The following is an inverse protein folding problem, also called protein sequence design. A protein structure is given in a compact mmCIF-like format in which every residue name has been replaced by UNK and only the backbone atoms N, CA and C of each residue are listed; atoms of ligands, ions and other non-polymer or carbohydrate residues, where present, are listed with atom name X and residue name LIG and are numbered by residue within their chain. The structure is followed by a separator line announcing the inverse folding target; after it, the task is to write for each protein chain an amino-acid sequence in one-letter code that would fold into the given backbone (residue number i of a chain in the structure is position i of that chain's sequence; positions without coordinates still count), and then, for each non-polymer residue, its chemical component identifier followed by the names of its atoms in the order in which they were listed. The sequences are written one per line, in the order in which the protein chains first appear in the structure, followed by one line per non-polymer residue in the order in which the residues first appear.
data_IF_357198993075
#
_entry.id   IF_357198993075
#
_cell.length_a   1.000
_cell.length_b   1.000
_cell.length_c   1.000
_cell.angle_alpha   90.00
_cell.angle_beta   90.00
_cell.angle_gamma   90.00
#
_symmetry.space_group_name_H-M   'P 1'
#
loop_
_entity.id
_entity.type
_entity.pdbx_description
1 polymer ?
#
# COMPACT_ATOMS: atom_id res chain seq x y z
N UNK A 1 -11.89 6.21 12.41
CA UNK A 1 -10.38 6.47 12.83
C UNK A 1 -9.85 4.87 13.81
N UNK A 2 -8.90 4.54 13.24
CA UNK A 2 -8.63 3.39 13.47
C UNK A 2 -6.68 3.69 13.94
N UNK A 3 -7.33 3.60 15.69
CA UNK A 3 -5.45 3.78 16.21
C UNK A 3 -4.65 2.57 15.98
N UNK A 4 -3.07 2.86 16.20
CA UNK A 4 -2.09 1.87 15.97
C UNK A 4 -2.16 1.00 17.22
N UNK A 5 -2.60 1.45 18.46
CA UNK A 5 -2.82 0.96 19.99
C UNK A 5 -3.97 0.82 19.86
N UNK A 6 -4.43 -0.64 19.74
CA UNK A 6 -5.87 -1.49 19.36
C UNK A 6 -6.79 -1.93 20.57
N UNK A 7 -7.07 -1.07 21.45
CA UNK A 7 -8.19 -1.36 22.73
C UNK A 7 -9.47 -1.91 22.83
N UNK A 8 -9.84 -3.10 22.15
CA UNK A 8 -11.03 -3.69 21.97
C UNK A 8 -11.57 -3.93 23.43
N UNK A 9 -12.95 -4.01 23.71
CA UNK A 9 -13.56 -4.43 25.27
C UNK A 9 -13.31 -5.83 25.41
N UNK A 10 -12.05 -6.08 25.73
CA UNK A 10 -11.98 -7.71 25.94
C UNK A 10 -12.73 -8.81 26.54
N UNK A 11 -13.59 -8.36 27.28
CA UNK A 11 -14.49 -9.12 28.07
C UNK A 11 -15.57 -9.24 27.41
N UNK A 12 -15.73 -8.05 26.29
CA UNK A 12 -17.62 -8.11 25.81
C UNK A 12 -17.60 -9.17 23.97
N UNK A 13 -18.69 -9.65 23.86
CA UNK A 13 -19.11 -10.43 22.71
C UNK A 13 -18.47 -9.25 21.42
N UNK A 14 -18.13 -10.49 20.52
CA UNK A 14 -17.51 -9.35 19.15
C UNK A 14 -19.01 -8.64 18.60
N UNK A 15 -20.07 -9.09 18.67
CA UNK A 15 -21.19 -8.57 17.55
C UNK A 15 -21.47 -7.20 18.77
N UNK A 16 -21.71 -7.39 20.24
CA UNK A 16 -21.91 -6.48 21.15
C UNK A 16 -21.15 -5.36 20.78
N UNK A 17 -19.67 -5.27 20.63
CA UNK A 17 -19.15 -4.77 20.79
C UNK A 17 -19.29 -3.80 19.30
N UNK A 18 -19.59 -4.60 18.27
CA UNK A 18 -19.60 -3.64 17.11
C UNK A 18 -21.12 -2.99 16.63
N UNK A 19 -21.79 -3.76 17.37
CA UNK A 19 -23.33 -2.92 17.60
C UNK A 19 -23.00 -1.87 18.33
N UNK A 20 -22.55 -1.79 19.52
CA UNK A 20 -22.41 -0.50 19.97
C UNK A 20 -21.69 0.39 19.56
N UNK A 21 -20.50 0.32 18.76
CA UNK A 21 -20.09 1.36 17.89
C UNK A 21 -20.21 1.47 16.83
N UNK A 22 -21.39 0.85 15.74
CA UNK A 22 -22.18 1.45 15.03
C UNK A 22 -23.43 2.30 15.24
N UNK A 23 -24.06 1.75 16.61
CA UNK A 23 -24.52 2.86 17.35
C UNK A 23 -23.92 4.37 17.98
N UNK A 24 -23.18 4.09 18.27
CA UNK A 24 -22.13 5.20 18.68
C UNK A 24 -22.16 6.12 17.29
N UNK A 25 -22.06 5.37 16.57
CA UNK A 25 -22.11 6.40 15.35
C UNK A 25 -22.65 6.87 14.24
N UNK A 26 -24.00 6.21 15.07
CA UNK A 26 -25.39 7.31 14.39
C UNK A 26 -26.26 6.28 13.73
N UNK A 27 -25.77 5.47 13.88
CA UNK A 27 -26.55 3.90 12.80
C UNK A 27 -27.90 3.63 13.51
N UNK A 28 -29.30 3.35 13.23
CA UNK A 28 -30.13 2.69 13.82
C UNK A 28 -29.79 1.54 14.24
N UNK A 29 -30.50 1.15 14.98
CA UNK A 29 -29.52 -0.33 16.05
C UNK A 29 -30.04 -1.78 14.51
N UNK A 30 -30.83 -1.55 14.41
CA UNK A 30 -31.54 -2.51 13.13
C UNK A 30 -30.14 -2.84 11.73
N UNK A 31 -30.06 -1.21 10.88
CA UNK A 31 -29.14 -0.82 10.17
C UNK A 31 -27.46 -1.73 10.92
N UNK A 32 -27.41 -1.36 12.38
CA UNK A 32 -26.00 -1.77 12.53
C UNK A 32 -25.82 -2.80 12.48
N UNK A 33 -26.87 -4.00 13.19
CA UNK A 33 -27.48 -5.40 13.44
C UNK A 33 -26.95 -5.99 12.10
N UNK A 34 -28.01 -5.18 10.80
CA UNK A 34 -27.19 -6.06 9.20
C UNK A 34 -25.90 -5.83 9.03
N UNK A 35 -25.64 -4.77 9.31
CA UNK A 35 -24.07 -4.64 9.00
C UNK A 35 -23.08 -5.17 10.04
N UNK A 36 -23.12 -5.37 11.08
CA UNK A 36 -22.33 -6.33 11.90
C UNK A 36 -22.34 -7.51 11.31
N UNK A 37 -23.42 -8.30 10.77
CA UNK A 37 -22.89 -9.58 10.17
C UNK A 37 -22.60 -9.36 8.50
N UNK A 38 -22.58 -8.64 7.80
CA UNK A 38 -22.17 -7.92 6.76
C UNK A 38 -20.74 -7.97 7.13
N UNK A 39 -20.24 -7.18 7.64
CA UNK A 39 -19.07 -6.70 7.88
C UNK A 39 -18.06 -7.92 8.35
N UNK A 40 -18.56 -8.49 9.24
CA UNK A 40 -18.27 -9.97 10.37
C UNK A 40 -18.07 -11.17 9.27
N UNK A 41 -19.09 -10.82 7.91
CA UNK A 41 -19.04 -12.46 7.16
C UNK A 41 -17.69 -11.59 6.01
N UNK A 42 -17.58 -10.58 5.46
CA UNK A 42 -16.41 -10.10 4.54
C UNK A 42 -15.06 -9.92 5.57
N UNK A 43 -15.00 -9.99 6.42
CA UNK A 43 -13.90 -10.42 7.03
C UNK A 43 -13.30 -12.34 7.47
N UNK A 44 -14.41 -12.75 7.62
CA UNK A 44 -14.18 -14.03 7.83
C UNK A 44 -14.09 -14.83 8.87
N UNK A 45 -15.20 -13.68 9.52
CA UNK A 45 -15.62 -13.74 11.34
C UNK A 45 -16.88 -13.64 11.76
N UNK A 46 -17.69 -14.45 10.40
CA UNK A 46 -19.06 -14.49 11.29
C UNK A 46 -19.87 -15.36 12.48
N UNK A 47 -18.90 -15.93 12.54
CA UNK A 47 -18.81 -17.55 13.45
C UNK A 47 -18.23 -17.32 14.77
N UNK A 48 -17.35 -16.19 14.94
CA UNK A 48 -17.16 -15.54 16.19
C UNK A 48 -17.66 -14.60 16.50
N UNK A 49 -19.00 -13.86 15.87
CA UNK A 49 -20.07 -12.99 16.46
C UNK A 49 -20.62 -12.74 18.06
N UNK A 50 -20.72 -14.34 18.02
CA UNK A 50 -20.99 -14.51 19.58
C UNK A 50 -19.09 -14.69 20.83
N UNK A 51 -18.60 -15.31 20.63
CA UNK A 51 -17.31 -15.10 21.02
C UNK A 51 -16.98 -13.53 21.75
N UNK A 52 -16.17 -13.87 22.71
CA UNK A 52 -15.39 -13.25 23.62
C UNK A 52 -14.78 -12.74 22.62
N UNK A 53 -14.12 -10.83 23.47
CA UNK A 53 -12.94 -10.49 21.99
C UNK A 53 -11.41 -11.18 22.52
N UNK A 54 -11.26 -11.34 23.64
CA UNK A 54 -10.38 -12.36 24.48
C UNK A 54 -9.91 -13.70 23.82
N UNK A 55 -10.88 -14.33 23.14
CA UNK A 55 -10.75 -15.62 22.75
C UNK A 55 -10.29 -15.13 21.19
N UNK A 56 -10.52 -14.09 20.63
CA UNK A 56 -10.15 -14.01 19.31
C UNK A 56 -8.08 -13.98 19.30
N UNK A 57 -7.55 -14.71 18.29
CA UNK A 57 -5.97 -14.24 17.87
C UNK A 57 -5.86 -12.54 17.81
N UNK A 58 -4.79 -12.11 17.95
CA UNK A 58 -4.63 -11.09 17.43
C UNK A 58 -4.71 -10.21 15.78
N UNK A 59 -5.02 -11.57 15.44
CA UNK A 59 -5.27 -10.81 13.48
C UNK A 59 -6.78 -11.00 13.60
N UNK A 60 -7.21 -12.29 14.56
CA UNK A 60 -8.76 -12.24 14.29
C UNK A 60 -9.20 -11.20 15.06
N UNK A 61 -8.79 -10.13 15.92
CA UNK A 61 -8.95 -8.65 16.96
C UNK A 61 -9.22 -7.54 15.89
N UNK A 62 -7.68 -7.78 14.92
CA UNK A 62 -7.65 -6.31 13.90
C UNK A 62 -8.60 -6.70 12.95
N UNK A 63 -8.90 -7.71 12.24
CA UNK A 63 -10.12 -7.95 11.63
C UNK A 63 -11.46 -6.96 12.10
N UNK A 64 -11.52 -7.96 13.14
CA UNK A 64 -12.89 -6.84 13.91
C UNK A 64 -13.13 -5.17 14.08
N UNK A 65 -11.74 -4.63 14.60
CA UNK A 65 -11.56 -3.38 14.59
C UNK A 65 -11.63 -2.74 12.71
N UNK A 66 -11.04 -3.73 12.10
CA UNK A 66 -11.19 -2.66 10.54
C UNK A 66 -12.62 -3.15 10.32
N UNK A 67 -13.91 -4.03 10.60
CA UNK A 67 -14.90 -3.96 10.53
C UNK A 67 -15.47 -2.60 11.15
N UNK A 68 -15.00 -2.71 12.47
CA UNK A 68 -15.84 -1.41 13.36
C UNK A 68 -15.50 -0.09 12.62
N UNK A 69 -14.35 0.05 12.21
CA UNK A 69 -14.44 1.24 10.81
C UNK A 69 -15.03 1.49 9.73
N UNK A 70 -15.62 0.40 9.30
CA UNK A 70 -15.86 0.02 7.84
C UNK A 70 -17.44 0.65 7.79
N UNK A 71 -17.99 -0.70 9.30
CA UNK A 71 -19.04 -0.96 9.74
C UNK A 71 -20.40 0.41 9.33
N UNK A 72 -19.75 1.55 9.94
CA UNK A 72 -20.39 3.08 9.78
C UNK A 72 -20.58 3.68 8.12
N UNK A 73 -19.54 3.12 7.15
CA UNK A 73 -19.97 3.38 5.76
C UNK A 73 -19.15 4.43 5.96
N UNK A 74 -18.19 5.10 6.44
CA UNK A 74 -17.56 6.50 6.61
C UNK A 74 -17.41 7.54 5.52
N UNK A 75 -17.30 8.29 4.94
CA UNK A 75 -16.84 9.13 3.86
C UNK A 75 -15.53 9.63 3.90
N UNK A 76 -14.84 9.71 5.10
CA UNK A 76 -13.35 10.09 5.86
C UNK A 76 -12.78 8.88 6.62
N UNK A 77 -12.12 8.27 6.27
CA UNK A 77 -11.31 7.11 7.16
C UNK A 77 -9.89 7.47 7.63
N UNK A 78 -9.06 8.01 8.78
CA UNK A 78 -8.43 8.00 9.02
C UNK A 78 -7.63 6.73 9.81
N UNK A 79 -6.41 6.26 9.31
CA UNK A 79 -6.37 4.70 9.58
C UNK A 79 -4.78 4.88 10.24
N UNK A 80 -4.37 4.73 11.39
CA UNK A 80 -2.84 4.65 11.84
C UNK A 80 -2.19 2.90 11.73
N UNK A 81 -1.13 2.87 10.60
CA UNK A 81 -0.78 1.75 10.40
C UNK A 81 -1.41 0.68 10.32
N UNK A 82 -2.38 0.61 9.58
CA UNK A 82 -3.80 -0.53 9.57
C UNK A 82 -3.38 -1.95 9.10
N UNK A 83 -1.93 -1.52 8.46
CA UNK A 83 -1.90 -3.33 8.04
C UNK A 83 -0.61 -3.86 8.60
N UNK A 84 -0.08 -3.11 10.22
CA UNK A 84 1.01 -3.75 10.84
C UNK A 84 0.03 -5.05 11.58
N UNK A 85 1.00 -6.15 11.72
CA UNK A 85 1.11 -7.19 12.49
C UNK A 85 0.17 -8.10 11.39
N UNK A 86 -0.60 -7.71 10.39
CA UNK A 86 -1.09 -8.85 9.52
C UNK A 86 -0.07 -9.61 9.08
N UNK A 87 -0.73 -10.71 8.26
CA UNK A 87 -0.28 -11.50 7.58
C UNK A 87 -0.31 -11.36 6.13
N UNK A 88 -0.05 -11.84 4.98
CA UNK A 88 -0.08 -11.59 3.35
C UNK A 88 -1.67 -11.62 3.39
N UNK A 89 -2.23 -12.44 3.60
CA UNK A 89 -3.59 -12.96 3.34
C UNK A 89 -4.61 -12.08 3.82
N UNK A 90 -4.71 -11.38 4.77
CA UNK A 90 -5.29 -10.32 5.40
C UNK A 90 -4.70 -9.28 5.08
N UNK A 91 -3.59 -8.74 4.56
CA UNK A 91 -3.49 -7.17 4.19
C UNK A 91 -4.19 -7.36 2.26
N UNK A 92 -4.02 -8.01 1.97
CA UNK A 92 -4.94 -8.38 0.23
C UNK A 92 -6.29 -7.81 0.61
N UNK A 93 -6.95 -8.54 1.95
CA UNK A 93 -7.91 -8.25 2.45
C UNK A 93 -8.48 -7.04 2.61
N UNK A 94 -7.74 -6.63 3.28
CA UNK A 94 -8.10 -4.84 4.07
C UNK A 94 -7.86 -3.81 2.53
N UNK A 95 -6.67 -4.42 2.37
CA UNK A 95 -6.29 -2.88 0.84
C UNK A 95 -7.95 -3.44 0.21
N UNK A 96 -8.61 -4.40 -0.71
CA UNK A 96 -9.59 -4.71 -1.36
C UNK A 96 -10.54 -3.60 -0.77
N UNK A 97 -10.81 -4.04 1.04
CA UNK A 97 -12.04 -3.06 1.10
C UNK A 97 -11.77 -1.82 1.38
N UNK A 98 -10.44 -1.17 1.56
CA UNK A 98 -10.20 0.13 1.63
C UNK A 98 -10.53 0.40 -0.10
N UNK A 99 -9.57 -0.17 -1.30
CA UNK A 99 -9.98 0.38 -2.79
C UNK A 99 -11.89 0.58 -3.29
N UNK A 100 -12.59 -0.63 -3.03
CA UNK A 100 -13.83 -0.45 -2.48
C UNK A 100 -14.36 0.59 -1.91
N UNK A 101 -14.00 0.99 -0.80
CA UNK A 101 -14.44 2.39 0.02
C UNK A 101 -14.21 3.73 -0.83
N UNK A 102 -12.77 4.06 -1.40
CA UNK A 102 -12.37 4.67 -2.08
C UNK A 102 -12.96 4.93 -3.60
N UNK A 103 -13.29 3.13 -4.10
CA UNK A 103 -14.15 3.85 -5.45
C UNK A 103 -15.86 4.42 -5.27
N UNK A 104 -15.98 3.98 -3.79
CA UNK A 104 -17.56 4.40 -3.55
C UNK A 104 -17.24 6.34 -3.26
N UNK A 105 -16.20 6.80 -3.40
CA UNK A 105 -16.18 8.12 -2.85
C UNK A 105 -15.10 8.44 -1.52
N UNK A 106 -15.30 7.89 -0.68
CA UNK A 106 -15.07 7.70 0.83
C UNK A 106 -13.33 8.28 0.34
N UNK A 107 -12.68 9.35 1.23
CA UNK A 107 -11.65 9.92 1.50
C UNK A 107 -11.12 9.09 2.52
N UNK A 108 -9.60 8.38 1.92
CA UNK A 108 -8.85 7.45 2.86
C UNK A 108 -7.36 8.39 2.97
N UNK A 109 -6.99 8.66 4.67
CA UNK A 109 -5.73 8.88 5.65
C UNK A 109 -5.19 8.14 5.97
N UNK A 110 -4.46 7.24 5.33
CA UNK A 110 -3.46 6.34 6.02
C UNK A 110 -1.62 6.69 6.45
N UNK A 111 -1.52 6.38 7.50
CA UNK A 111 -0.34 6.55 8.18
C UNK A 111 0.71 4.95 7.72
N UNK A 112 1.73 5.07 7.11
CA UNK A 112 2.76 4.04 6.87
C UNK A 112 3.94 4.17 7.11
N UNK A 113 4.91 3.54 7.85
CA UNK A 113 6.32 3.06 7.53
C UNK A 113 6.64 2.38 6.15
N UNK A 114 5.46 1.85 5.34
CA UNK A 114 6.00 0.73 4.52
C UNK A 114 5.28 1.35 3.21
N UNK A 115 6.49 1.39 2.44
CA UNK A 115 6.76 2.51 1.00
C UNK A 115 6.14 1.41 -0.15
N UNK A 116 6.32 0.39 -0.47
CA UNK A 116 5.74 -1.00 -0.91
C UNK A 116 3.92 -0.70 -0.44
N UNK A 117 3.25 -0.34 0.75
CA UNK A 117 1.89 0.15 0.78
C UNK A 117 1.42 1.12 0.31
N UNK A 118 2.12 2.40 0.48
CA UNK A 118 1.59 3.25 -0.32
C UNK A 118 2.04 3.27 -1.49
N UNK A 119 2.96 2.97 -2.01
CA UNK A 119 2.78 2.93 -3.61
C UNK A 119 2.04 1.59 -4.01
N UNK A 120 1.73 1.01 -3.47
CA UNK A 120 0.19 0.10 -3.73
C UNK A 120 -1.34 0.94 -3.98
N UNK A 121 -1.08 1.59 -2.68
CA UNK A 121 -2.79 2.06 -2.29
C UNK A 121 -2.77 3.36 -2.51
N UNK A 122 -1.90 4.35 -2.00
CA UNK A 122 -1.92 5.38 -2.10
C UNK A 122 -2.00 6.17 -3.59
N UNK A 123 -2.91 7.13 -3.92
CA UNK A 123 -2.80 8.12 -5.29
C UNK A 123 -1.69 9.05 -4.72
N UNK A 124 -1.82 9.44 -3.33
CA UNK A 124 -0.88 10.84 -3.41
C UNK A 124 -0.09 10.68 -1.59
N UNK A 125 1.10 10.99 -1.60
CA UNK A 125 1.99 10.92 -0.12
C UNK A 125 2.12 11.88 0.37
N UNK A 126 2.36 12.16 1.83
CA UNK A 126 2.88 13.36 2.20
C UNK A 126 3.91 12.85 3.44
N UNK A 127 5.26 13.37 2.98
CA UNK A 127 6.26 12.72 3.73
C UNK A 127 6.85 13.75 5.38
N UNK A 128 6.80 12.93 6.61
CA UNK A 128 7.45 14.08 7.68
C UNK A 128 8.43 13.65 7.85
N UNK A 129 9.42 14.38 8.16
CA UNK A 129 11.04 14.14 8.43
C UNK A 129 11.18 15.40 9.57
N UNK A 130 11.67 14.72 11.22
CA UNK A 130 11.67 15.38 11.79
C UNK A 130 10.99 16.71 12.57
N UNK A 131 9.59 16.35 12.32
CA UNK A 131 8.61 17.64 12.57
C UNK A 131 8.11 18.33 11.22
N UNK A 132 8.22 17.91 10.26
CA UNK A 132 8.52 19.34 8.66
C UNK A 132 7.90 18.07 7.57
N UNK A 133 7.20 18.81 6.98
CA UNK A 133 6.82 18.33 5.71
C UNK A 133 8.30 18.59 4.62
N UNK A 134 8.84 17.24 4.08
CA UNK A 134 10.23 17.38 3.30
C UNK A 134 9.32 16.82 2.09
N UNK A 135 8.06 15.98 1.95
CA UNK A 135 7.77 15.87 0.03
C UNK A 135 6.29 15.73 0.44
N UNK A 136 5.34 16.18 -0.76
CA UNK A 136 4.43 15.98 -1.23
C UNK A 136 4.34 16.05 -2.19
N UNK A 137 2.67 15.15 -3.14
CA UNK A 137 2.80 15.03 -4.27
C UNK A 137 1.91 13.48 -4.53
N UNK A 138 1.40 13.53 -5.87
CA UNK A 138 0.75 12.27 -6.04
C UNK A 138 1.89 11.51 -6.78
N UNK A 139 2.09 9.81 -6.20
CA UNK A 139 2.72 8.97 -6.29
C UNK A 139 3.41 8.94 -7.12
N UNK A 140 2.83 9.20 -8.53
CA UNK A 140 3.61 9.01 -9.60
C UNK A 140 4.66 9.67 -10.42
N UNK A 141 4.06 11.46 -9.81
CA UNK A 141 4.73 12.21 -10.20
C UNK A 141 5.82 12.68 -9.62
N UNK A 142 5.84 12.12 -7.85
CA UNK A 142 7.04 12.02 -6.61
C UNK A 142 7.70 10.81 -7.48
N UNK A 143 7.67 10.12 -7.70
CA UNK A 143 8.36 8.78 -8.74
C UNK A 143 9.42 9.45 -9.63
N UNK A 144 8.66 9.83 -10.89
CA UNK A 144 9.25 10.50 -11.84
C UNK A 144 10.20 11.59 -11.55
N UNK A 145 10.06 12.48 -10.68
CA UNK A 145 10.62 13.82 -10.13
C UNK A 145 12.46 12.90 -9.26
N UNK A 146 12.18 12.31 -8.83
CA UNK A 146 13.30 11.32 -8.46
C UNK A 146 13.96 10.47 -9.40
N UNK A 147 13.57 10.10 -10.73
CA UNK A 147 14.06 9.01 -11.40
C UNK A 147 16.02 9.24 -11.72
N UNK A 148 16.26 8.50 -12.50
CA UNK A 148 17.06 8.20 -12.60
C UNK A 148 17.12 8.21 -14.21
N UNK A 149 18.51 8.24 -14.81
CA UNK A 149 18.54 7.58 -16.18
C UNK A 149 18.62 6.45 -16.25
N UNK A 150 17.80 5.56 -16.09
CA UNK A 150 17.53 4.50 -16.10
C UNK A 150 16.71 3.44 -15.98
N UNK A 151 16.37 2.16 -16.77
CA UNK A 151 15.60 1.52 -17.73
C UNK A 151 16.25 -0.25 -16.83
N UNK A 152 14.39 -0.81 -17.03
CA UNK A 152 14.36 -2.20 -16.42
C UNK A 152 14.64 -2.98 -18.15
N UNK A 153 15.05 -3.65 -18.23
CA UNK A 153 15.72 -4.39 -19.84
C UNK A 153 16.04 -5.74 -19.70
N UNK A 154 15.10 -6.80 -20.05
CA UNK A 154 15.24 -8.24 -20.20
C UNK A 154 15.33 -8.92 -21.97
N UNK A 155 16.10 -9.43 -22.26
CA UNK A 155 16.67 -9.30 -23.26
C UNK A 155 17.62 -11.00 -23.65
N UNK A 156 17.74 -11.33 -24.83
CA UNK A 156 18.29 -12.68 -25.26
C UNK A 156 20.07 -12.52 -25.33
N UNK A 157 19.96 -11.03 -24.75
CA UNK A 157 21.71 -10.64 -24.92
C UNK A 157 22.48 -9.94 -23.77
N UNK A 158 23.15 -10.39 -23.23
CA UNK A 158 24.20 -9.70 -22.01
C UNK A 158 24.29 -8.35 -22.65
N UNK A 159 23.44 -7.44 -21.64
CA UNK A 159 23.96 -6.13 -22.21
C UNK A 159 24.82 -5.12 -20.91
N UNK A 160 25.38 -5.90 -20.06
CA UNK A 160 25.91 -5.69 -18.79
C UNK A 160 27.24 -4.77 -18.97
N UNK A 161 27.64 -5.22 -20.39
CA UNK A 161 28.90 -4.53 -20.24
C UNK A 161 28.83 -3.34 -21.75
N UNK A 162 27.83 -2.88 -22.20
CA UNK A 162 27.46 -2.00 -22.85
C UNK A 162 28.34 -0.60 -22.75
N UNK A 163 28.87 0.24 -23.40
CA UNK A 163 29.43 1.24 -23.08
C UNK A 163 28.61 2.25 -22.73
N UNK A 164 27.32 2.32 -22.82
CA UNK A 164 26.22 3.47 -22.76
C UNK A 164 25.80 3.13 -21.43
N UNK A 165 26.45 2.05 -20.90
CA UNK A 165 25.71 1.76 -19.30
C UNK A 165 26.71 2.05 -17.66
N UNK A 166 26.12 2.76 -17.34
CA UNK A 166 27.26 3.14 -15.89
C UNK A 166 27.33 2.69 -15.14
N UNK A 167 25.62 1.58 -14.76
CA UNK A 167 26.06 0.63 -13.60
C UNK A 167 24.85 -0.48 -14.39
N UNK A 168 24.62 -1.23 -13.49
CA UNK A 168 23.86 -2.63 -13.74
C UNK A 168 23.48 -3.00 -11.74
N UNK A 169 22.65 -3.54 -12.12
CA UNK A 169 21.81 -3.99 -10.56
C UNK A 169 20.41 -5.36 -11.64
N UNK A 170 21.30 -6.88 -11.13
CA UNK A 170 20.47 -7.92 -10.99
C UNK A 170 19.25 -7.84 -10.53
N UNK A 171 18.17 -8.02 -11.15
CA UNK A 171 16.16 -7.94 -10.46
C UNK A 171 16.20 -9.11 -10.84
N UNK A 172 16.05 -10.56 -10.36
CA UNK A 172 15.53 -11.85 -11.32
C UNK A 172 15.96 -11.94 -12.23
N UNK A 173 15.52 -12.31 -13.60
CA UNK A 173 15.47 -12.56 -14.91
C UNK A 173 16.09 -10.98 -15.79
N UNK A 174 15.18 -9.89 -14.66
CA UNK A 174 15.47 -8.75 -15.35
C UNK A 174 16.95 -7.68 -14.53
N UNK A 175 17.38 -7.24 -15.63
CA UNK A 175 18.46 -6.22 -15.19
C UNK A 175 18.28 -4.83 -15.20
N UNK A 176 18.49 -4.02 -14.23
CA UNK A 176 18.16 -2.67 -14.44
C UNK A 176 19.45 -1.92 -14.53
N UNK A 177 19.47 -1.22 -15.70
CA UNK A 177 20.53 -0.49 -15.76
C UNK A 177 20.53 0.86 -15.75
N UNK A 178 21.48 1.53 -15.73
CA UNK A 178 21.80 2.85 -15.29
C UNK A 178 22.87 3.53 -16.59
N UNK A 179 22.38 4.49 -17.36
CA UNK A 179 22.91 4.94 -18.88
C UNK A 179 23.64 5.95 -18.39
N UNK A 180 24.88 6.23 -18.90
CA UNK A 180 25.60 7.33 -18.80
C UNK A 180 24.96 8.21 -19.34
N UNK A 181 25.61 9.68 -18.41
CA UNK A 181 24.99 11.10 -18.46
C UNK A 181 25.19 11.28 -20.19
N UNK A 182 24.01 11.94 -20.78
CA UNK A 182 23.92 12.02 -22.16
C UNK A 182 23.30 11.04 -23.18
N UNK A 183 23.46 9.81 -22.70
CA UNK A 183 22.48 8.84 -23.28
C UNK A 183 21.48 8.72 -22.79
N UNK A 184 20.70 8.77 -24.11
CA UNK A 184 18.86 8.52 -24.49
C UNK A 184 17.95 6.78 -23.52
N UNK A 185 17.75 6.72 -23.31
CA UNK A 185 16.91 5.59 -23.02
C UNK A 185 16.20 4.83 -24.60
N UNK A 186 15.76 5.97 -25.37
CA UNK A 186 15.21 5.34 -26.25
C UNK A 186 16.44 5.44 -27.27
N UNK A 187 17.68 6.05 -27.50
CA UNK A 187 18.52 5.60 -27.94
C UNK A 187 19.23 4.55 -28.07
N UNK A 188 19.27 3.67 -26.72
CA UNK A 188 19.73 2.68 -26.30
C UNK A 188 19.09 1.59 -26.46
N UNK A 189 17.45 1.49 -26.57
CA UNK A 189 16.62 0.67 -27.14
C UNK A 189 16.98 0.25 -28.48
N UNK A 190 17.14 1.67 -29.44
CA UNK A 190 17.09 1.86 -30.76
C UNK A 190 18.21 0.56 -31.10
N UNK A 191 19.60 1.15 -30.49
CA UNK A 191 20.59 0.67 -30.48
C UNK A 191 20.58 -1.11 -30.37
N UNK A 192 19.76 -1.81 -29.71
CA UNK A 192 19.50 -3.03 -29.27
C UNK A 192 19.11 -3.68 -30.45
N UNK A 193 17.64 -3.24 -30.69
CA UNK A 193 17.02 -3.90 -31.88
C UNK A 193 17.48 -4.14 -33.30
N UNK A 194 18.71 -2.61 -33.33
CA UNK A 194 19.48 -2.54 -34.79
C UNK A 194 20.72 -3.59 -34.39
N UNK A 195 21.15 -3.84 -33.76
CA UNK A 195 21.97 -5.30 -33.29
C UNK A 195 21.47 -6.45 -32.90
N UNK A 196 20.05 -6.99 -33.87
CA UNK A 196 19.19 -7.67 -33.48
C UNK A 196 19.11 -8.57 -31.94
N UNK A 197 18.95 -7.33 -30.99
CA UNK A 197 18.27 -8.04 -29.90
C UNK A 197 16.88 -8.74 -29.48
N UNK A 198 16.66 -9.44 -29.19
CA UNK A 198 15.27 -9.90 -29.03
C UNK A 198 14.83 -9.39 -27.46
N UNK A 199 13.95 -8.38 -26.92
CA UNK A 199 13.65 -7.55 -25.80
C UNK A 199 12.74 -8.32 -25.32
N UNK A 200 12.26 -8.68 -24.62
CA UNK A 200 10.81 -9.06 -23.67
C UNK A 200 10.56 -8.30 -22.76
N UNK A 201 10.98 -7.69 -22.09
CA UNK A 201 10.78 -6.04 -21.23
C UNK A 201 11.84 -5.05 -21.30
N UNK A 202 10.93 -4.41 -22.01
CA UNK A 202 11.73 -2.29 -21.37
C UNK A 202 10.94 -1.50 -20.97
N UNK A 203 11.24 -0.94 -19.94
CA UNK A 203 10.11 -0.12 -19.32
C UNK A 203 11.47 0.79 -18.78
N UNK A 204 11.37 2.27 -18.90
CA UNK A 204 11.76 3.71 -17.95
C UNK A 204 11.49 3.11 -16.76
N UNK A 205 13.07 2.73 -15.80
CA UNK A 205 12.75 2.34 -14.13
C UNK A 205 12.53 3.82 -14.01
N UNK A 206 11.35 3.82 -13.21
CA UNK A 206 11.03 4.45 -11.96
C UNK A 206 11.79 4.34 -10.32
N UNK A 207 12.23 5.31 -9.84
CA UNK A 207 12.64 4.78 -7.81
C UNK A 207 11.92 4.06 -7.49
N UNK A 208 11.42 2.89 -6.36
CA UNK A 208 10.40 2.48 -5.90
C UNK A 208 10.20 3.96 -4.58
N UNK A 209 9.19 3.71 -3.83
CA UNK A 209 8.94 4.72 -2.77
C UNK A 209 9.90 4.50 -2.25
N UNK A 210 10.72 3.61 -1.27
CA UNK A 210 11.64 3.20 -0.33
C UNK A 210 12.72 3.80 -0.87
N UNK A 211 13.06 3.65 -2.40
CA UNK A 211 14.60 4.48 -2.53
C UNK A 211 14.29 6.17 -2.03
N UNK A 212 13.14 6.35 -3.06
CA UNK A 212 12.59 7.81 -2.78
C UNK A 212 13.11 8.57 -1.08
N UNK A 213 11.86 7.33 -0.29
CA UNK A 213 12.02 7.47 1.02
C UNK A 213 13.53 7.94 1.74
N UNK A 214 14.70 7.07 1.10
CA UNK A 214 15.90 7.35 1.93
C UNK A 214 16.70 8.30 0.88
N UNK A 215 16.63 8.90 -0.31
CA UNK A 215 17.09 10.13 -1.00
C UNK A 215 16.41 11.31 -0.29
N UNK A 216 14.96 11.18 0.66
CA UNK A 216 15.03 12.49 0.95
C UNK A 216 14.95 12.79 2.31
N UNK A 217 15.19 11.49 3.16
CA UNK A 217 15.47 11.50 4.53
C UNK A 217 16.80 11.99 4.54
N UNK A 218 17.71 11.54 3.74
CA UNK A 218 19.14 11.49 3.87
C UNK A 218 20.05 12.70 3.65
N UNK A 219 18.91 13.81 2.85
CA UNK A 219 19.23 15.12 2.05
C UNK A 219 18.73 15.96 3.49
N UNK A 220 17.63 15.60 4.20
CA UNK A 220 17.40 16.51 4.99
C UNK A 220 17.23 16.61 6.60
#
# INVERSE_FOLDING_TARGET
YLPEERGLYQRQRVGDVLLFLGELKGLERHVAERRVDQYLDRVGLLETKKKRMRELSKGMQQKVQIAAVLLPEPQLMILDEPFEGLDPVNRVLITDLMKEFAAKGATIVLSSHRMDQVEEMCRSVFLINKGKGVLSGEVRDVKRRFADNSVFLECDRDVTASPAVARVEKKGDAVRLWLKDGESPEKFLAGLLADGATITRYERALPSMDEVFVRVVTES
#
